data_IF_739136438498
#
_entry.id   IF_739136438498
#
_cell.length_a   1.000
_cell.length_b   1.000
_cell.length_c   1.000
_cell.angle_alpha   90.00
_cell.angle_beta   90.00
_cell.angle_gamma   90.00
#
_symmetry.space_group_name_H-M   'P 1'
#
loop_
_entity.id
_entity.type
_entity.pdbx_description
1 polymer ?
#
# COMPACT_ATOMS: atom_id res chain seq x y z
N UNK A 1 -5.11 7.59 -5.81
CA UNK A 1 -4.61 5.99 -5.67
C UNK A 1 -4.65 5.61 -6.35
N UNK A 2 -5.67 5.68 -7.16
CA UNK A 2 -5.85 4.50 -8.81
C UNK A 2 -4.59 4.79 -9.52
N UNK A 3 -4.12 5.99 -9.29
CA UNK A 3 -2.38 6.42 -10.40
C UNK A 3 -1.33 5.19 -9.83
N UNK A 4 -1.17 4.89 -8.52
CA UNK A 4 -0.02 4.20 -7.87
C UNK A 4 -0.48 2.98 -8.29
N UNK A 5 -1.63 1.95 -8.36
CA UNK A 5 -2.26 0.91 -8.30
C UNK A 5 -2.36 0.69 -10.25
N UNK A 6 -2.25 1.34 -10.84
CA UNK A 6 -2.38 1.94 -12.34
C UNK A 6 -0.72 2.01 -12.93
N UNK A 7 0.15 2.09 -12.11
CA UNK A 7 1.19 2.28 -12.42
C UNK A 7 2.02 0.79 -12.29
N UNK A 8 1.57 0.47 -11.59
CA UNK A 8 2.26 -0.90 -11.14
C UNK A 8 1.35 -2.48 -11.65
N UNK A 9 0.18 -2.10 -11.92
CA UNK A 9 -0.21 -3.37 -12.38
C UNK A 9 -1.09 -3.15 -13.58
N UNK A 10 -0.66 -2.51 -14.41
CA UNK A 10 -1.50 -2.50 -15.78
C UNK A 10 -1.48 -3.34 -16.58
N UNK A 11 -2.46 -4.03 -16.57
CA UNK A 11 -3.02 -4.89 -18.13
C UNK A 11 -2.39 -6.43 -17.24
N UNK A 12 -1.71 -6.71 -16.28
CA UNK A 12 -1.95 -7.61 -15.00
C UNK A 12 -2.68 -8.46 -14.56
N UNK A 13 -3.52 -7.62 -14.21
CA UNK A 13 -5.08 -7.71 -13.28
C UNK A 13 -6.07 -7.38 -14.07
N UNK A 14 -7.32 -8.34 -14.01
CA UNK A 14 -8.44 -7.57 -14.41
C UNK A 14 -9.08 -6.71 -13.26
N UNK A 15 -10.53 -6.34 -14.46
CA UNK A 15 -11.21 -5.17 -13.59
C UNK A 15 -11.18 -5.06 -11.71
N UNK A 16 -11.75 -6.38 -11.81
CA UNK A 16 -11.96 -6.89 -10.49
C UNK A 16 -11.21 -6.90 -9.76
N UNK A 17 -9.85 -7.47 -10.29
CA UNK A 17 -8.72 -7.43 -8.98
C UNK A 17 -8.28 -6.46 -8.74
N UNK A 18 -7.75 -5.01 -9.95
CA UNK A 18 -8.05 -4.10 -9.72
C UNK A 18 -9.15 -3.03 -8.66
N UNK A 19 -10.06 -3.65 -8.96
CA UNK A 19 -11.27 -2.93 -7.37
C UNK A 19 -10.63 -3.52 -6.21
N UNK A 20 -10.22 -4.38 -5.83
CA UNK A 20 -9.84 -5.21 -4.58
C UNK A 20 -8.76 -4.17 -3.82
N UNK A 21 -7.72 -4.49 -5.01
CA UNK A 21 -6.19 -3.55 -4.54
C UNK A 21 -6.44 -2.26 -4.37
N UNK A 22 -7.34 -1.36 -4.77
CA UNK A 22 -7.90 0.12 -4.81
C UNK A 22 -8.33 0.08 -3.47
N UNK A 23 -9.48 -0.74 -3.26
CA UNK A 23 -10.33 -1.33 -2.10
C UNK A 23 -8.87 -1.21 -0.73
N UNK A 24 -8.43 -2.45 -0.80
CA UNK A 24 -7.51 -2.45 -0.19
C UNK A 24 -6.33 -1.34 0.56
N UNK A 25 -5.71 -0.89 -0.72
CA UNK A 25 -5.14 0.36 -0.48
C UNK A 25 -5.93 1.39 0.38
N UNK A 26 -7.00 1.77 -0.46
CA UNK A 26 -7.81 2.88 0.29
C UNK A 26 -7.49 2.53 2.24
N UNK A 27 -8.66 1.05 2.10
CA UNK A 27 -8.00 1.10 3.95
C UNK A 27 -6.80 1.20 4.38
N UNK A 28 -6.07 0.72 3.68
CA UNK A 28 -4.40 0.47 4.89
C UNK A 28 -3.92 2.54 4.85
N UNK A 29 -4.42 3.15 3.44
CA UNK A 29 -4.20 4.81 3.67
C UNK A 29 -4.72 5.32 5.14
N UNK A 30 -6.40 4.95 5.15
CA UNK A 30 -7.04 5.30 5.65
C UNK A 30 -6.74 5.07 7.26
N UNK A 31 -6.28 3.73 7.23
CA UNK A 31 -6.10 3.08 8.96
C UNK A 31 -4.65 4.24 9.00
N UNK A 32 -3.39 4.19 8.07
CA UNK A 32 -2.58 5.15 9.02
C UNK A 32 -2.70 6.40 9.19
N UNK A 33 -4.16 7.50 8.44
CA UNK A 33 -4.39 8.50 8.51
C UNK A 33 -4.90 8.55 10.25
N UNK A 34 -6.12 7.72 10.74
CA UNK A 34 -6.70 7.46 11.65
C UNK A 34 -5.36 7.02 12.75
N UNK A 35 -4.10 6.52 12.70
CA UNK A 35 -3.71 6.26 13.53
C UNK A 35 -2.87 7.52 14.17
N UNK A 36 -2.96 8.71 13.16
CA UNK A 36 -2.54 9.84 13.47
C UNK A 36 -0.93 10.15 12.85
N UNK A 37 -0.68 9.66 12.03
CA UNK A 37 0.37 9.35 11.26
C UNK A 37 0.51 11.05 10.38
N UNK A 38 1.51 11.59 10.18
CA UNK A 38 1.53 12.41 9.78
C UNK A 38 2.72 12.75 8.72
N UNK A 39 2.79 13.17 7.70
CA UNK A 39 4.07 13.26 6.43
C UNK A 39 4.45 14.87 6.94
N UNK A 40 6.11 14.77 6.61
CA UNK A 40 6.61 16.31 6.73
C UNK A 40 6.41 17.05 5.10
N UNK A 41 5.99 16.41 4.14
CA UNK A 41 6.34 16.93 3.01
C UNK A 41 5.19 15.23 1.37
N UNK A 42 4.91 16.23 0.41
CA UNK A 42 4.04 15.77 -0.32
C UNK A 42 4.87 14.21 -0.69
N UNK A 43 6.27 14.57 -1.25
CA UNK A 43 7.04 13.57 -1.28
C UNK A 43 7.36 12.03 -0.34
N UNK A 44 7.59 12.86 1.34
CA UNK A 44 6.98 11.45 1.91
C UNK A 44 5.81 10.81 1.60
N UNK A 45 4.25 11.51 1.65
CA UNK A 45 3.48 10.69 1.58
C UNK A 45 3.03 10.27 0.58
N UNK A 46 3.89 10.38 -0.81
CA UNK A 46 4.14 9.44 -1.99
C UNK A 46 5.10 8.34 -1.82
N UNK A 47 5.86 8.40 -1.43
CA UNK A 47 6.81 7.26 -0.86
C UNK A 47 5.91 6.63 -0.31
N UNK A 48 5.71 6.64 0.95
CA UNK A 48 4.27 5.59 1.59
C UNK A 48 3.52 5.05 0.99
N UNK A 49 2.83 6.05 0.04
CA UNK A 49 1.90 5.22 -1.12
C UNK A 49 2.27 4.19 -1.93
N UNK A 50 3.13 4.68 -2.10
CA UNK A 50 4.35 3.65 -3.51
C UNK A 50 4.32 2.50 -2.66
N UNK A 51 4.55 2.37 -1.39
CA UNK A 51 5.13 1.41 -0.95
C UNK A 51 4.25 0.22 -0.59
N UNK A 52 2.97 0.95 -0.26
CA UNK A 52 1.71 0.34 0.15
C UNK A 52 0.97 -0.31 -0.96
N UNK A 53 1.34 0.36 -2.30
CA UNK A 53 0.44 0.21 -3.55
C UNK A 53 1.44 -1.57 -3.78
N UNK A 54 2.48 -1.27 -3.56
CA UNK A 54 3.86 -2.05 -4.92
C UNK A 54 3.58 -3.26 -3.45
N UNK A 55 3.39 -3.52 -2.42
CA UNK A 55 3.02 -4.88 -1.50
C UNK A 55 1.58 -5.31 -2.19
N UNK A 56 0.54 -4.56 -2.21
CA UNK A 56 -0.65 -5.06 -2.26
C UNK A 56 -0.43 -5.51 -3.78
N UNK A 57 0.17 -4.95 -5.01
CA UNK A 57 0.56 -5.90 -5.97
C UNK A 57 1.40 -6.74 -5.80
N UNK A 58 2.13 -6.78 -5.10
CA UNK A 58 2.64 -8.07 -4.91
C UNK A 58 2.25 -9.24 -4.69
N UNK A 59 1.17 -8.97 -3.31
CA UNK A 59 0.78 -10.29 -2.45
C UNK A 59 -0.39 -10.43 -3.93
N UNK A 60 -0.82 -9.77 -4.58
CA UNK A 60 -2.33 -9.99 -5.65
C UNK A 60 -1.28 -11.05 -6.42
N UNK A 61 -0.35 -10.91 -6.99
CA UNK A 61 0.96 -11.62 -7.73
C UNK A 61 -0.09 -13.19 -7.39
N UNK A 62 0.84 -13.10 -5.88
CA UNK A 62 0.98 -14.62 -5.40
C UNK A 62 -0.64 -15.29 -4.79
N UNK A 63 -1.40 -14.73 -5.43
CA UNK A 63 -3.07 -14.64 -4.98
C UNK A 63 -3.87 -14.20 -4.24
N UNK A 64 -3.20 -13.84 -3.59
CA UNK A 64 -4.00 -12.80 -2.66
C UNK A 64 -4.91 -12.04 -3.17
N UNK A 65 -6.33 -12.54 -2.58
CA UNK A 65 -7.24 -11.62 -3.20
C UNK A 65 -8.55 -11.31 -1.85
N UNK A 66 -8.10 -11.59 -0.61
CA UNK A 66 -9.17 -11.19 0.53
C UNK A 66 -8.06 -9.44 1.08
N UNK A 67 -9.62 -8.60 1.29
CA UNK A 67 -9.64 -7.05 1.02
C UNK A 67 -8.65 -6.97 2.50
N UNK A 68 -9.43 -7.67 3.46
CA UNK A 68 -8.61 -7.42 4.78
C UNK A 68 -7.02 -7.89 4.96
N UNK A 69 -6.74 -8.96 4.38
CA UNK A 69 -5.30 -9.72 4.05
C UNK A 69 -4.55 -8.62 3.65
N UNK A 70 -4.94 -8.32 2.77
CA UNK A 70 -3.70 -7.33 1.98
C UNK A 70 -3.30 -6.16 2.67
N UNK A 71 -4.86 -5.36 2.87
CA UNK A 71 -4.89 -4.11 3.99
C UNK A 71 -3.27 -4.53 5.25
N UNK A 72 -4.08 -5.68 5.75
CA UNK A 72 -3.08 -5.51 7.30
C UNK A 72 -1.69 -6.15 6.35
N UNK A 73 -1.27 -6.55 5.68
CA UNK A 73 -0.09 -7.02 4.90
C UNK A 73 0.37 -5.66 4.10
N UNK A 74 -0.26 -4.88 3.85
CA UNK A 74 0.80 -3.72 3.94
C UNK A 74 0.97 -2.83 4.48
N UNK A 75 -0.18 -2.72 5.62
CA UNK A 75 0.25 -1.89 6.90
C UNK A 75 2.00 -2.81 7.26
N UNK A 76 1.86 -3.66 7.38
CA UNK A 76 2.97 -4.70 8.21
C UNK A 76 4.36 -4.41 7.02
N UNK A 77 4.10 -4.22 6.07
CA UNK A 77 5.40 -3.57 5.48
C UNK A 77 5.78 -2.83 5.35
N UNK A 78 4.61 -1.41 5.68
CA UNK A 78 4.83 -0.23 6.21
C UNK A 78 5.40 0.07 7.26
N UNK A 79 5.38 -0.53 8.27
CA UNK A 79 5.99 -0.37 9.73
C UNK A 79 7.48 -0.92 9.54
N UNK A 80 7.39 -2.51 9.14
CA UNK A 80 8.75 -2.63 8.72
C UNK A 80 9.83 -1.79 7.68
N UNK A 81 9.09 -1.22 6.83
CA UNK A 81 9.81 0.20 6.28
C UNK A 81 10.41 0.55 6.99
N UNK A 82 9.71 1.32 7.70
CA UNK A 82 10.00 2.63 8.65
C UNK A 82 11.16 1.79 9.53
N UNK A 83 10.97 0.79 10.16
CA UNK A 83 11.94 0.73 11.06
C UNK A 83 13.53 0.35 10.46
N UNK A 84 13.31 -0.70 9.16
CA UNK A 84 14.50 -0.19 8.35
C UNK A 84 15.26 0.78 8.14
N UNK A 85 14.57 1.77 7.58
CA UNK A 85 14.72 3.41 7.37
C UNK A 85 15.14 4.11 8.65
N UNK A 86 14.80 3.90 10.04
CA UNK A 86 15.02 4.36 11.16
C UNK A 86 16.43 5.13 11.14
N UNK A 87 17.02 5.68 11.11
CA UNK A 87 18.41 6.47 11.42
C UNK A 87 19.22 5.89 12.57
N UNK A 88 20.31 5.23 12.95
CA UNK A 88 20.88 4.81 13.81
C UNK A 88 21.57 5.57 14.46
N UNK A 89 21.81 6.12 15.97
CA UNK A 89 22.24 6.50 16.53
C UNK A 89 23.80 6.63 16.56
#
# INVERSE_FOLDING_TARGET
MLEAIDKYAGGVFNPDDVRILVAAFDDAWRSLLASGITFESDRESKAVRDVLAKHLIEQARYGERDRRRLRDGALLQYAQSKLKNKPRK
#
